data_IF_736493134859
#
_entry.id   IF_736493134859
#
_cell.length_a   1.000
_cell.length_b   1.000
_cell.length_c   1.000
_cell.angle_alpha   90.00
_cell.angle_beta   90.00
_cell.angle_gamma   90.00
#
_symmetry.space_group_name_H-M   'P 1'
#
loop_
_entity.id
_entity.type
_entity.pdbx_description
1 polymer ?
#
# COMPACT_ATOMS: atom_id res chain seq x y z
N UNK A 1 -16.57 -19.52 -2.52
CA UNK A 1 -15.98 -18.63 -1.11
C UNK A 1 -15.39 -17.71 -1.19
N UNK A 2 -14.34 -17.37 -2.50
CA UNK A 2 -13.40 -16.36 -3.04
C UNK A 2 -15.01 -15.59 -4.08
N UNK A 3 -15.70 -15.79 -4.81
CA UNK A 3 -16.38 -15.14 -5.51
C UNK A 3 -16.92 -14.43 -4.80
N UNK A 4 -17.36 -14.90 -3.22
CA UNK A 4 -18.42 -14.00 -2.45
C UNK A 4 -17.29 -12.76 -1.87
N UNK A 5 -16.29 -12.79 -1.68
CA UNK A 5 -15.07 -11.94 -1.75
C UNK A 5 -14.98 -10.67 -2.51
N UNK A 6 -14.81 -10.94 -3.61
CA UNK A 6 -14.71 -10.25 -4.86
C UNK A 6 -16.08 -9.44 -4.84
N UNK A 7 -17.41 -10.09 -4.78
CA UNK A 7 -18.81 -9.60 -4.96
C UNK A 7 -19.31 -8.41 -3.76
N UNK A 8 -18.43 -8.90 -2.56
CA UNK A 8 -18.65 -7.86 -1.09
C UNK A 8 -17.49 -6.57 -1.68
N UNK A 9 -16.19 -6.72 -2.40
CA UNK A 9 -15.87 -5.97 -2.53
C UNK A 9 -16.10 -4.89 -3.91
N UNK A 10 -16.92 -5.62 -4.78
CA UNK A 10 -17.10 -4.48 -5.98
C UNK A 10 -18.53 -3.90 -5.48
N UNK A 11 -19.60 -4.44 -4.43
CA UNK A 11 -20.47 -3.42 -4.16
C UNK A 11 -19.84 -2.52 -3.05
N UNK A 12 -18.69 -2.46 -2.25
CA UNK A 12 -18.54 -1.43 -1.51
C UNK A 12 -17.88 -0.56 -2.33
N UNK A 13 -17.14 -0.74 -3.78
CA UNK A 13 -16.46 0.28 -4.67
C UNK A 13 -17.62 1.06 -5.26
N UNK A 14 -19.08 0.21 -5.33
CA UNK A 14 -19.94 0.80 -6.08
C UNK A 14 -20.41 1.83 -5.42
N UNK A 15 -20.70 1.14 -3.95
CA UNK A 15 -21.29 2.43 -2.71
C UNK A 15 -20.34 3.68 -2.95
N UNK A 16 -19.03 3.63 -2.59
CA UNK A 16 -18.03 4.49 -3.05
C UNK A 16 -18.29 5.60 -4.09
N UNK A 17 -18.82 5.25 -5.47
CA UNK A 17 -18.85 5.50 -6.38
C UNK A 17 -17.64 6.18 -6.46
N UNK A 18 -16.66 4.83 -6.92
CA UNK A 18 -15.17 5.50 -7.67
C UNK A 18 -15.12 5.13 -8.77
N UNK A 19 -14.32 6.44 -9.04
CA UNK A 19 -14.42 7.12 -10.66
C UNK A 19 -13.47 5.42 -11.50
N UNK A 20 -13.57 5.03 -12.46
CA UNK A 20 -13.25 4.57 -13.45
C UNK A 20 -11.68 4.86 -13.68
N UNK A 21 -11.07 5.79 -13.66
CA UNK A 21 -10.00 6.02 -13.41
C UNK A 21 -8.50 6.14 -12.41
N UNK A 22 -8.90 5.69 -11.61
CA UNK A 22 -8.39 5.49 -10.07
C UNK A 22 -8.53 3.63 -10.30
N UNK A 23 -9.47 2.82 -10.66
CA UNK A 23 -9.40 1.84 -10.70
C UNK A 23 -8.53 1.67 -11.91
N UNK A 24 -8.54 1.95 -13.15
CA UNK A 24 -7.20 1.73 -13.95
C UNK A 24 -5.87 1.50 -13.40
N UNK A 25 -5.61 2.70 -13.11
CA UNK A 25 -4.47 3.41 -12.45
C UNK A 25 -3.82 2.50 -11.85
N UNK A 26 -4.60 2.16 -10.54
CA UNK A 26 -4.34 0.69 -9.52
C UNK A 26 -4.19 -0.30 -10.22
N UNK A 27 -5.37 -0.82 -11.10
CA UNK A 27 -4.32 -2.25 -11.92
C UNK A 27 -3.45 -1.82 -12.98
N UNK A 28 -2.99 -1.11 -13.65
CA UNK A 28 -1.50 -0.86 -14.21
C UNK A 28 -0.61 -0.50 -13.36
N UNK A 29 -0.79 -0.01 -12.37
CA UNK A 29 0.10 0.55 -11.55
C UNK A 29 0.13 -0.94 -10.72
N UNK A 30 -0.57 -1.84 -10.03
CA UNK A 30 -0.31 -2.85 -9.24
C UNK A 30 0.53 -4.57 -10.44
N UNK A 31 0.33 -4.18 -11.70
CA UNK A 31 1.18 -5.52 -12.24
C UNK A 31 3.12 -4.74 -12.00
N UNK A 32 3.04 -3.63 -12.06
CA UNK A 32 4.46 -3.04 -12.24
C UNK A 32 4.79 -3.24 -10.54
N UNK A 33 3.70 -3.21 -9.80
CA UNK A 33 4.42 -3.15 -8.50
C UNK A 33 4.84 -4.40 -8.10
N UNK A 34 3.70 -5.48 -8.44
CA UNK A 34 4.34 -7.01 -8.36
C UNK A 34 5.38 -7.55 -9.22
N UNK A 35 5.81 -6.73 -10.50
CA UNK A 35 7.09 -7.31 -10.88
C UNK A 35 7.91 -6.89 -10.21
N UNK A 36 8.11 -5.25 -9.25
CA UNK A 36 9.11 -5.13 -9.19
C UNK A 36 9.19 -5.66 -7.32
N UNK A 37 7.82 -5.69 -6.79
CA UNK A 37 8.49 -6.89 -5.61
C UNK A 37 8.92 -8.13 -5.47
N UNK A 38 8.44 -8.99 -6.99
CA UNK A 38 9.47 -9.79 -7.43
C UNK A 38 10.82 -9.82 -7.79
N UNK A 39 10.89 -8.92 -8.58
CA UNK A 39 12.73 -8.05 -8.34
C UNK A 39 13.10 -8.16 -7.68
N UNK A 40 12.81 -7.54 -6.55
CA UNK A 40 13.42 -7.16 -5.05
C UNK A 40 13.82 -8.80 -4.34
N UNK A 41 12.25 -9.27 -4.82
CA UNK A 41 12.83 -10.76 -3.74
C UNK A 41 13.60 -11.71 -4.52
N UNK A 42 13.54 -11.24 -6.14
CA UNK A 42 14.66 -12.34 -6.78
C UNK A 42 16.47 -12.08 -6.21
N UNK A 43 16.86 -10.28 -6.02
CA UNK A 43 17.59 -9.91 -5.67
C UNK A 43 17.73 -10.41 -3.97
N UNK A 44 16.63 -10.38 -3.25
CA UNK A 44 17.43 -10.47 -1.97
C UNK A 44 16.97 -12.25 -1.28
N UNK A 45 17.66 -13.03 -2.66
CA UNK A 45 17.56 -14.68 -2.32
C UNK A 45 16.30 -14.66 -1.46
N UNK A 46 14.91 -14.48 -1.71
CA UNK A 46 13.88 -14.95 -1.34
C UNK A 46 13.70 -14.39 0.37
N UNK A 47 14.53 -13.82 0.68
CA UNK A 47 14.62 -13.74 2.30
C UNK A 47 13.98 -11.79 2.83
N UNK A 48 13.37 -11.70 3.29
CA UNK A 48 13.53 -10.17 4.10
C UNK A 48 14.23 -9.84 4.89
N UNK A 49 14.96 -10.33 4.98
CA UNK A 49 16.43 -9.75 6.13
C UNK A 49 17.42 -8.57 5.18
N UNK A 50 16.82 -8.68 4.09
CA UNK A 50 17.30 -7.51 3.49
C UNK A 50 17.44 -6.04 4.19
N UNK A 51 16.44 -5.71 4.43
CA UNK A 51 15.71 -4.75 5.42
C UNK A 51 16.75 -4.34 6.32
N UNK A 52 17.25 -5.73 7.53
CA UNK A 52 17.96 -5.62 8.49
C UNK A 52 19.60 -5.20 8.42
N UNK A 53 20.06 -6.48 7.16
CA UNK A 53 20.91 -6.28 6.55
C UNK A 53 21.94 -5.23 6.44
N UNK A 54 20.98 -4.27 5.74
CA UNK A 54 21.29 -3.11 5.09
C UNK A 54 21.07 -1.95 5.40
N UNK A 55 22.40 -0.96 5.93
CA UNK A 55 21.83 0.00 6.83
C UNK A 55 21.40 0.99 6.25
N UNK A 56 21.16 1.64 4.93
CA UNK A 56 20.35 2.67 3.92
C UNK A 56 19.23 2.28 3.99
N UNK A 57 18.70 0.80 3.27
CA UNK A 57 17.28 0.25 3.39
C UNK A 57 16.58 0.37 4.25
N UNK A 58 17.39 0.19 5.71
CA UNK A 58 16.63 0.38 6.53
C UNK A 58 16.07 2.31 7.00
N UNK A 59 17.85 2.77 6.88
CA UNK A 59 17.31 4.44 6.79
C UNK A 59 16.03 4.76 6.08
N UNK A 60 15.73 4.38 4.54
CA UNK A 60 14.82 4.94 3.22
C UNK A 60 13.45 4.22 4.30
N UNK A 61 13.79 3.24 4.82
CA UNK A 61 12.51 2.80 4.94
C UNK A 61 11.52 3.14 6.39
N UNK A 62 12.58 3.10 7.07
CA UNK A 62 12.47 3.61 8.72
C UNK A 62 11.56 5.85 7.99
N UNK A 63 12.51 6.47 7.36
CA UNK A 63 11.95 7.57 6.69
C UNK A 63 10.74 7.64 6.16
N UNK A 64 10.48 6.41 5.06
CA UNK A 64 9.09 6.02 4.59
C UNK A 64 7.98 6.07 5.09
N UNK A 65 7.93 5.34 6.71
CA UNK A 65 7.31 4.76 7.46
C UNK A 65 6.82 6.67 8.26
N UNK A 66 7.77 7.21 8.50
CA UNK A 66 7.53 8.48 9.43
C UNK A 66 6.93 9.37 8.26
N UNK A 67 6.92 9.60 7.14
CA UNK A 67 6.55 10.20 6.09
C UNK A 67 5.15 9.98 5.91
N UNK A 68 4.51 8.47 6.07
CA UNK A 68 3.50 7.98 6.00
C UNK A 68 2.69 8.38 7.22
N UNK A 69 3.36 8.36 8.34
CA UNK A 69 2.59 8.62 10.00
C UNK A 69 2.47 9.84 10.33
N UNK A 70 2.77 10.39 9.61
CA UNK A 70 2.76 12.42 9.69
C UNK A 70 1.60 12.76 9.47
N UNK A 71 0.74 12.56 8.55
CA UNK A 71 -0.69 12.50 7.96
C UNK A 71 -1.59 11.89 8.49
N UNK A 72 -1.26 10.49 8.73
CA UNK A 72 -2.11 9.61 9.69
C UNK A 72 -2.09 9.83 10.54
N UNK A 73 -1.52 10.79 11.41
CA UNK A 73 -1.85 11.22 12.65
C UNK A 73 -2.33 12.29 12.50
N UNK A 74 -2.00 13.27 11.56
CA UNK A 74 -2.64 14.95 11.67
C UNK A 74 -4.28 14.09 11.11
N UNK A 75 -4.99 13.16 10.37
CA UNK A 75 -6.40 12.48 10.29
C UNK A 75 -6.97 12.41 11.21
N UNK A 76 -6.39 11.53 12.24
CA UNK A 76 -7.02 11.22 13.41
C UNK A 76 -7.06 12.65 14.30
N UNK A 77 -5.88 13.56 14.41
CA UNK A 77 -6.38 14.25 15.34
C UNK A 77 -7.65 15.10 14.95
N UNK A 78 -7.42 15.17 13.52
CA UNK A 78 -8.14 16.19 13.03
C UNK A 78 -9.83 15.92 13.33
N UNK A 79 -10.05 14.90 13.08
CA UNK A 79 -11.64 13.83 13.40
C UNK A 79 -11.73 14.28 15.31
N UNK A 80 -10.92 14.24 16.15
CA UNK A 80 -10.92 14.96 17.33
C UNK A 80 -11.09 16.71 17.46
N UNK A 81 -11.06 17.45 16.64
CA UNK A 81 -10.62 18.75 16.84
C UNK A 81 -12.32 19.22 16.08
N UNK A 82 -12.70 18.22 15.36
CA UNK A 82 -14.59 18.48 14.96
C UNK A 82 -15.59 17.94 15.94
N UNK A 83 -15.27 17.22 17.11
CA UNK A 83 -16.19 17.08 17.98
C UNK A 83 -16.04 18.18 18.84
#
# INVERSE_FOLDING_TARGET
FMMVGFALVAVVLRLLSFPMAPLLLGFILGDMIERNYRRAMMISDGSISFIWERPLTLGIFALAMLVLLIPLKEYFQQRKVAQ
#
